data_IF_842571907633
#
_entry.id   IF_842571907633
#
_cell.length_a   1.000
_cell.length_b   1.000
_cell.length_c   1.000
_cell.angle_alpha   90.00
_cell.angle_beta   90.00
_cell.angle_gamma   90.00
#
_symmetry.space_group_name_H-M   'P 1'
#
loop_
_entity.id
_entity.type
_entity.pdbx_description
1 polymer ?
#
# COMPACT_ATOMS: atom_id res chain seq x y z
N UNK A 1 23.55 8.94 -12.31
CA UNK A 1 23.00 7.90 -11.18
C UNK A 1 21.91 7.99 -11.61
N UNK A 2 21.64 6.81 -12.32
CA UNK A 2 20.66 5.30 -12.47
C UNK A 2 20.03 4.98 -10.93
N UNK A 3 19.43 5.86 -10.35
CA UNK A 3 19.27 5.72 -8.93
C UNK A 3 18.04 5.33 -8.91
N UNK A 4 17.55 4.00 -8.37
CA UNK A 4 16.34 3.53 -7.85
C UNK A 4 14.66 3.94 -7.73
N UNK A 5 14.38 4.28 -8.97
CA UNK A 5 13.27 4.06 -9.59
C UNK A 5 12.71 2.91 -9.47
N UNK A 6 13.29 1.79 -9.90
CA UNK A 6 13.71 -0.01 -10.55
C UNK A 6 13.13 -0.25 -8.75
N UNK A 7 13.80 0.12 -7.36
CA UNK A 7 13.86 -0.13 -6.56
C UNK A 7 12.51 -0.26 -5.65
N UNK A 8 11.78 0.76 -5.95
CA UNK A 8 10.47 0.98 -5.40
C UNK A 8 9.42 0.09 -6.06
N UNK A 9 9.52 -0.26 -7.38
CA UNK A 9 9.07 -0.81 -8.39
C UNK A 9 8.85 -2.46 -7.79
N UNK A 10 10.29 -3.07 -7.66
CA UNK A 10 10.26 -4.13 -6.89
C UNK A 10 9.28 -4.69 -6.05
N UNK A 11 8.63 -4.16 -4.90
CA UNK A 11 7.83 -4.18 -3.91
C UNK A 11 6.20 -3.77 -4.05
N UNK A 12 6.33 -2.69 -5.26
CA UNK A 12 4.41 -2.11 -5.29
C UNK A 12 4.56 -2.74 -6.46
N UNK A 13 4.95 -3.16 -7.52
CA UNK A 13 4.45 -3.40 -8.65
C UNK A 13 3.46 -3.11 -9.84
N UNK A 14 3.07 -1.59 -9.28
CA UNK A 14 2.37 -0.51 -10.52
C UNK A 14 3.30 -0.30 -11.45
N UNK A 15 2.04 0.00 -12.92
CA UNK A 15 2.93 1.11 -14.14
C UNK A 15 3.40 2.75 -13.22
N UNK A 16 4.13 3.13 -13.78
CA UNK A 16 4.42 4.55 -13.67
C UNK A 16 4.27 5.33 -15.36
N UNK A 17 3.70 6.46 -14.66
CA UNK A 17 3.61 7.35 -15.97
C UNK A 17 4.61 8.46 -16.14
N UNK A 18 5.23 8.70 -16.92
CA UNK A 18 5.92 10.20 -17.09
C UNK A 18 5.08 11.29 -17.63
N UNK A 19 4.92 12.01 -16.86
CA UNK A 19 3.65 13.35 -17.06
C UNK A 19 5.31 14.53 -17.12
N UNK A 20 4.65 15.47 -18.54
CA UNK A 20 5.30 16.20 -18.72
C UNK A 20 4.11 17.30 -18.03
N UNK A 21 4.81 18.52 -17.41
CA UNK A 21 4.42 19.87 -16.87
C UNK A 21 4.19 20.78 -17.51
N UNK A 22 3.80 21.74 -17.34
CA UNK A 22 3.41 22.97 -18.22
C UNK A 22 4.96 23.68 -18.27
N UNK A 23 5.48 24.29 -17.44
CA UNK A 23 7.03 24.52 -16.84
C UNK A 23 8.05 23.43 -17.56
N UNK A 24 8.08 22.98 -18.09
CA UNK A 24 8.81 21.51 -19.66
C UNK A 24 9.41 20.61 -18.21
N UNK A 25 9.58 20.71 -16.60
CA UNK A 25 9.50 19.46 -15.91
C UNK A 25 8.49 18.24 -16.13
N UNK A 26 9.28 17.16 -15.89
CA UNK A 26 9.34 16.23 -16.39
C UNK A 26 9.39 15.24 -14.41
N UNK A 27 8.05 14.38 -14.51
CA UNK A 27 8.06 13.54 -13.66
C UNK A 27 7.46 12.03 -13.55
N UNK A 28 8.09 11.54 -12.39
CA UNK A 28 6.96 10.16 -12.64
C UNK A 28 6.26 10.15 -11.60
N UNK A 29 4.89 8.94 -12.20
CA UNK A 29 3.60 9.16 -11.14
C UNK A 29 3.90 8.00 -11.01
N UNK A 30 2.80 7.65 -9.75
CA UNK A 30 1.96 5.93 -10.07
C UNK A 30 1.17 6.26 -11.26
N UNK A 31 1.11 5.92 -12.28
CA UNK A 31 -0.33 5.46 -13.08
C UNK A 31 -1.56 4.56 -12.78
N UNK A 32 -2.81 5.71 -12.70
CA UNK A 32 -4.08 5.49 -12.61
C UNK A 32 -4.24 4.01 -13.70
N UNK A 33 -5.53 3.32 -13.18
CA UNK A 33 -5.81 2.47 -14.08
C UNK A 33 -6.83 3.15 -15.25
N UNK A 34 -6.50 2.59 -16.18
CA UNK A 34 -7.42 3.36 -17.79
C UNK A 34 -6.94 4.81 -18.59
N UNK A 35 -5.71 5.03 -17.79
CA UNK A 35 -5.16 6.51 -18.21
C UNK A 35 -3.94 5.76 -19.82
N UNK A 36 -4.33 7.24 -20.28
CA UNK A 36 -3.97 6.74 -22.39
C UNK A 36 -2.52 7.50 -22.16
N UNK A 37 -1.30 7.24 -23.04
CA UNK A 37 -0.93 7.91 -23.45
C UNK A 37 -1.16 9.50 -24.02
N UNK A 38 -0.87 10.27 -23.77
CA UNK A 38 -1.47 11.87 -24.35
C UNK A 38 -2.16 12.61 -23.37
N UNK A 39 -2.89 11.43 -22.39
CA UNK A 39 -4.23 11.84 -21.30
C UNK A 39 -3.81 13.40 -20.69
N UNK A 40 -4.31 14.14 -20.44
CA UNK A 40 -3.80 15.41 -19.52
C UNK A 40 -4.22 14.85 -18.37
N UNK A 41 -3.53 15.42 -17.11
CA UNK A 41 -3.48 15.22 -16.09
C UNK A 41 -3.90 16.45 -15.28
N UNK A 42 -4.39 17.07 -14.21
CA UNK A 42 -4.64 18.36 -13.73
C UNK A 42 -4.14 17.87 -11.59
N UNK A 43 -3.46 19.06 -10.99
CA UNK A 43 -3.05 18.54 -9.80
C UNK A 43 -3.90 20.02 -9.01
N UNK A 44 -4.69 20.37 -8.22
CA UNK A 44 -5.49 21.61 -7.69
C UNK A 44 -6.60 21.67 -6.92
N UNK A 45 -6.85 22.59 -6.04
CA UNK A 45 -8.30 22.79 -5.90
C UNK A 45 -9.71 22.73 -7.19
N UNK A 46 -9.01 23.11 -8.15
CA UNK A 46 -9.89 23.52 -9.45
C UNK A 46 -9.89 22.27 -10.59
N UNK A 47 -9.27 21.44 -10.32
CA UNK A 47 -8.92 20.20 -11.21
C UNK A 47 -10.25 19.62 -11.03
N UNK A 48 -11.01 19.13 -12.44
CA UNK A 48 -12.09 18.51 -12.54
C UNK A 48 -12.05 16.82 -12.19
N UNK A 49 -13.18 16.16 -11.94
CA UNK A 49 -13.03 15.10 -11.73
C UNK A 49 -13.49 13.94 -12.17
N UNK A 50 -12.00 13.51 -12.48
CA UNK A 50 -11.42 12.76 -13.71
C UNK A 50 -10.22 11.78 -13.14
N UNK A 51 -10.38 10.73 -14.00
CA UNK A 51 -9.82 9.50 -13.40
C UNK A 51 -8.05 10.13 -13.88
N UNK A 52 -7.14 10.20 -12.40
CA UNK A 52 -5.94 10.46 -12.60
C UNK A 52 -5.50 12.07 -12.03
N UNK A 53 -6.64 12.75 -11.78
CA UNK A 53 -6.40 14.08 -11.25
C UNK A 53 -6.66 13.70 -9.39
N UNK A 54 -5.45 14.87 -8.83
CA UNK A 54 -5.30 15.25 -7.96
C UNK A 54 -5.73 16.04 -6.94
N UNK A 55 -6.66 15.91 -6.19
CA UNK A 55 -7.85 17.00 -5.28
C UNK A 55 -7.32 16.72 -4.06
N UNK A 56 -7.76 18.16 -3.09
CA UNK A 56 -8.06 17.85 -1.57
C UNK A 56 -9.89 16.97 -1.10
N UNK A 57 -9.43 16.24 -0.46
CA UNK A 57 -10.42 15.33 -0.26
C UNK A 57 -11.86 16.20 0.01
N UNK A 58 -11.93 17.58 0.44
CA UNK A 58 -12.95 18.19 0.81
C UNK A 58 -13.31 18.71 -0.59
N UNK A 59 -12.97 18.14 -1.88
CA UNK A 59 -13.35 19.01 -2.86
C UNK A 59 -13.68 17.57 -3.90
N UNK A 60 -13.53 16.55 -2.95
CA UNK A 60 -13.78 15.17 -3.59
C UNK A 60 -15.34 14.64 -3.65
N UNK A 61 -15.85 14.41 -3.93
CA UNK A 61 -17.53 13.98 -3.57
C UNK A 61 -17.35 12.57 -3.19
N UNK A 62 -18.18 12.37 -2.23
CA UNK A 62 -18.50 10.89 -1.17
C UNK A 62 -18.78 10.02 -2.09
N UNK A 63 -18.46 8.85 -1.93
CA UNK A 63 -18.64 7.20 -2.76
C UNK A 63 -17.62 7.07 -3.88
N UNK A 64 -17.00 8.72 -4.26
CA UNK A 64 -15.35 8.34 -5.20
C UNK A 64 -14.23 7.08 -4.61
N UNK A 65 -13.91 6.91 -5.50
CA UNK A 65 -12.80 5.61 -5.09
C UNK A 65 -11.79 6.51 -6.11
N UNK A 66 -10.38 6.70 -4.60
CA UNK A 66 -9.43 7.39 -4.56
C UNK A 66 -8.32 6.40 -4.33
N UNK A 67 -6.83 7.09 -4.84
CA UNK A 67 -5.77 6.34 -4.33
C UNK A 67 -4.69 7.35 -4.17
N UNK A 68 -3.55 6.79 -4.13
CA UNK A 68 -2.55 8.12 -3.79
C UNK A 68 -2.85 8.76 -2.56
N UNK A 69 -3.44 8.34 -1.14
CA UNK A 69 -4.09 9.26 -0.06
C UNK A 69 -3.07 9.43 0.68
N UNK A 70 -2.92 10.87 0.79
CA UNK A 70 -2.07 11.84 2.12
C UNK A 70 -2.73 11.39 3.15
N UNK A 71 -1.78 11.26 4.15
CA UNK A 71 -2.35 10.78 5.95
C UNK A 71 -1.52 12.61 6.49
N UNK A 72 -1.28 13.65 5.86
CA UNK A 72 -0.83 14.78 6.54
C UNK A 72 -0.93 15.43 5.33
N UNK A 73 -1.09 16.80 5.12
CA UNK A 73 -1.35 17.45 4.18
C UNK A 73 0.21 18.05 3.76
N UNK A 74 0.65 17.97 2.49
CA UNK A 74 1.71 18.35 1.40
C UNK A 74 2.89 17.32 1.94
N UNK A 75 2.71 15.80 3.09
CA UNK A 75 3.59 15.06 2.89
C UNK A 75 3.50 14.19 1.46
N UNK A 76 3.08 14.44 0.62
CA UNK A 76 2.88 13.18 -0.03
C UNK A 76 1.96 11.92 -0.30
N UNK A 77 1.33 11.30 -0.60
CA UNK A 77 0.94 9.81 -1.16
C UNK A 77 1.60 8.82 0.09
N UNK A 78 0.80 8.25 0.72
CA UNK A 78 1.28 7.51 1.91
C UNK A 78 0.18 6.05 1.25
N UNK A 79 -1.52 6.37 1.37
CA UNK A 79 -2.39 5.32 1.25
C UNK A 79 -2.51 4.63 0.09
N UNK A 80 -2.99 3.25 -0.33
CA UNK A 80 -3.44 2.87 -1.42
C UNK A 80 -2.92 3.64 -2.78
N UNK A 81 -1.07 2.99 -2.64
CA UNK A 81 0.19 3.08 -3.63
C UNK A 81 0.36 1.75 -4.72
N UNK A 82 0.08 0.77 -3.71
CA UNK A 82 0.33 -0.51 -4.11
C UNK A 82 -0.65 -1.00 -5.93
N UNK A 83 0.27 -1.79 -6.36
CA UNK A 83 -0.91 -2.09 -7.49
C UNK A 83 -2.47 -2.78 -7.49
N UNK A 84 -3.02 -2.47 -8.25
CA UNK A 84 -4.32 -2.75 -8.04
C UNK A 84 -5.13 -2.40 -6.45
N UNK A 85 -4.70 -1.51 -5.86
CA UNK A 85 -5.30 -0.69 -4.32
C UNK A 85 -5.80 0.50 -5.04
N UNK A 86 -7.07 0.18 -4.26
CA UNK A 86 -7.82 1.67 -3.89
C UNK A 86 -8.24 2.07 -2.62
N UNK A 87 -8.99 2.95 -2.58
CA UNK A 87 -9.47 3.22 -1.21
C UNK A 87 -10.80 3.67 -1.54
N UNK A 88 -12.17 3.62 -0.82
CA UNK A 88 -13.20 4.50 -0.67
C UNK A 88 -13.69 5.73 -0.01
N UNK A 89 -13.94 6.77 -0.39
CA UNK A 89 -14.06 7.54 0.00
C UNK A 89 -15.68 7.63 0.28
N UNK A 90 -16.16 7.69 1.76
CA UNK A 90 -16.94 7.30 2.22
C UNK A 90 -17.71 8.33 3.16
N UNK A 91 -17.48 9.55 3.82
CA UNK A 91 -17.86 10.34 4.55
C UNK A 91 -17.39 11.63 5.02
N UNK A 92 -17.80 12.78 4.57
CA UNK A 92 -16.57 13.95 5.34
C UNK A 92 -17.16 14.70 6.23
N UNK A 93 -17.08 14.80 7.78
CA UNK A 93 -17.90 15.79 8.67
C UNK A 93 -16.24 15.79 9.80
N UNK A 94 -16.82 17.01 9.97
CA UNK A 94 -15.90 17.71 10.86
C UNK A 94 -14.57 18.10 10.57
N UNK A 95 -13.83 18.37 9.17
CA UNK A 95 -13.24 19.14 8.69
C UNK A 95 -12.08 17.47 8.27
N UNK A 96 -12.65 16.32 9.07
CA UNK A 96 -12.15 15.08 8.28
C UNK A 96 -12.73 14.16 7.61
N UNK A 97 -12.22 13.43 6.52
CA UNK A 97 -12.43 12.55 5.74
C UNK A 97 -12.70 11.21 5.98
N UNK A 98 -13.39 10.13 6.68
CA UNK A 98 -13.87 9.14 6.62
C UNK A 98 -13.65 8.22 5.19
N UNK A 99 -12.09 7.56 5.29
CA UNK A 99 -11.80 6.33 4.23
C UNK A 99 -11.59 4.61 4.52
N UNK A 100 -12.67 4.42 3.17
CA UNK A 100 -12.32 2.31 3.97
C UNK A 100 -11.18 1.83 2.57
N UNK A 101 -10.31 1.99 3.54
CA UNK A 101 -9.24 1.28 3.18
C UNK A 101 -9.53 -0.42 2.11
N UNK A 102 -8.53 -1.17 1.45
CA UNK A 102 -8.61 -2.46 0.63
C UNK A 102 -8.77 -3.67 1.64
N UNK A 103 -8.26 -3.32 2.83
CA UNK A 103 -8.31 -4.13 4.19
C UNK A 103 -9.71 -4.30 5.25
N UNK A 104 -10.65 -3.02 4.65
CA UNK A 104 -11.75 -3.08 5.32
C UNK A 104 -11.60 -2.20 7.08
N UNK A 105 -10.60 -1.92 7.01
CA UNK A 105 -9.79 -0.31 7.89
C UNK A 105 -11.15 0.76 7.53
N UNK A 106 -11.33 1.48 8.45
CA UNK A 106 -12.27 2.84 8.60
C UNK A 106 -11.36 3.76 9.33
N UNK A 107 -10.59 4.85 8.69
CA UNK A 107 -9.79 5.49 9.32
C UNK A 107 -9.87 7.01 8.78
N UNK A 108 -10.05 8.01 9.89
CA UNK A 108 -10.29 9.44 9.45
C UNK A 108 -8.66 9.93 8.78
N UNK A 109 -9.14 10.47 8.14
CA UNK A 109 -7.90 11.65 7.41
C UNK A 109 -8.35 13.25 7.29
N UNK A 110 -7.32 14.31 7.42
CA UNK A 110 -8.06 15.75 7.37
C UNK A 110 -8.21 15.85 5.77
N UNK A 111 -9.04 16.59 5.50
CA UNK A 111 -10.03 17.11 4.63
C UNK A 111 -8.68 17.83 3.64
N UNK A 112 -8.06 18.85 4.13
CA UNK A 112 -6.85 19.29 3.55
C UNK A 112 -5.73 18.11 2.48
N UNK A 113 -5.73 17.12 3.16
CA UNK A 113 -5.06 16.10 2.50
C UNK A 113 -5.38 15.80 1.45
N UNK A 114 -4.31 15.36 0.26
CA UNK A 114 -4.60 15.14 -0.99
C UNK A 114 -5.14 13.87 -1.49
N UNK A 115 -5.64 13.40 -2.28
CA UNK A 115 -5.87 11.95 -2.83
C UNK A 115 -6.10 11.72 -4.52
N UNK A 116 -5.70 11.21 -5.31
CA UNK A 116 -5.76 10.97 -6.67
C UNK A 116 -7.21 10.44 -6.86
N UNK A 117 -8.23 10.80 -7.63
CA UNK A 117 -8.88 10.13 -8.26
C UNK A 117 -8.81 8.65 -9.10
N UNK A 118 -9.34 7.79 -8.93
CA UNK A 118 -9.45 6.29 -9.34
C UNK A 118 -8.75 5.20 -8.54
N UNK A 119 -8.36 4.18 -9.28
CA UNK A 119 -7.27 3.20 -8.64
C UNK A 119 -5.91 3.12 -9.47
N UNK A 120 -5.29 2.21 -8.81
CA UNK A 120 -3.68 1.90 -8.81
C UNK A 120 -3.73 0.83 -10.61
N UNK A 121 -2.89 1.05 -11.42
CA UNK A 121 -2.83 0.09 -12.20
C UNK A 121 -2.35 -1.02 -11.67
N UNK A 122 -2.53 -2.21 -13.00
CA UNK A 122 -1.80 -3.25 -12.65
C UNK A 122 -2.36 -4.15 -11.66
N UNK A 123 -3.93 -4.24 -11.89
CA UNK A 123 -4.63 -4.86 -10.67
C UNK A 123 -4.64 -6.26 -10.49
N UNK A 124 -4.10 -7.10 -11.69
CA UNK A 124 -3.68 -8.40 -11.87
C UNK A 124 -2.76 -8.90 -11.12
N UNK A 125 -2.20 -7.96 -11.01
CA UNK A 125 -0.28 -8.38 -10.37
C UNK A 125 -0.81 -9.49 -9.27
N UNK A 126 -1.45 -9.12 -8.48
CA UNK A 126 -1.40 -10.01 -7.44
C UNK A 126 -2.02 -11.39 -7.73
N UNK A 127 -2.32 -11.88 -9.07
CA UNK A 127 -2.56 -13.18 -9.61
C UNK A 127 -1.45 -13.79 -10.53
N UNK A 128 -0.51 -13.34 -10.50
CA UNK A 128 0.78 -13.63 -10.86
C UNK A 128 1.36 -15.04 -10.17
N UNK A 129 1.12 -16.21 -10.96
CA UNK A 129 1.89 -17.18 -10.58
C UNK A 129 3.28 -17.34 -11.09
N UNK A 130 4.71 -17.81 -10.35
CA UNK A 130 5.61 -17.72 -10.64
C UNK A 130 5.91 -19.39 -11.39
N UNK A 131 5.10 -20.27 -10.60
CA UNK A 131 5.64 -21.79 -11.24
C UNK A 131 6.56 -22.26 -10.74
N UNK A 132 7.67 -21.47 -10.53
CA UNK A 132 9.62 -22.27 -10.17
C UNK A 132 10.01 -21.52 -9.29
N UNK A 133 10.88 -21.90 -8.12
CA UNK A 133 11.80 -21.31 -7.32
C UNK A 133 12.32 -20.04 -8.10
N UNK A 134 13.45 -20.48 -9.33
CA UNK A 134 13.48 -19.63 -10.06
C UNK A 134 13.99 -18.15 -9.94
N UNK A 135 11.95 -18.27 -10.75
CA UNK A 135 11.43 -17.25 -11.26
C UNK A 135 11.51 -15.99 -10.17
N UNK A 136 11.44 -16.77 -8.84
CA UNK A 136 11.24 -15.64 -8.00
C UNK A 136 12.57 -15.32 -7.58
N UNK A 137 13.36 -15.79 -7.97
CA UNK A 137 14.72 -15.86 -7.86
C UNK A 137 15.09 -14.23 -8.44
N UNK A 138 14.44 -14.06 -10.27
CA UNK A 138 14.51 -13.29 -10.53
C UNK A 138 14.43 -12.06 -10.06
N UNK A 139 13.02 -11.62 -9.65
CA UNK A 139 12.66 -10.80 -9.23
C UNK A 139 12.94 -10.25 -7.50
N UNK A 140 14.49 -10.84 -7.14
CA UNK A 140 15.27 -10.58 -5.97
C UNK A 140 14.81 -11.52 -4.70
N UNK A 141 13.63 -11.87 -4.84
CA UNK A 141 13.25 -13.09 -3.42
C UNK A 141 14.60 -14.32 -3.40
N UNK A 142 14.76 -13.70 -1.86
CA UNK A 142 15.96 -14.80 -1.53
C UNK A 142 14.91 -16.26 -1.07
N UNK A 143 16.12 -17.54 -0.94
CA UNK A 143 15.05 -18.20 -0.20
C UNK A 143 15.00 -18.37 1.42
N UNK A 144 14.20 -18.47 1.67
CA UNK A 144 13.49 -18.08 3.29
C UNK A 144 13.57 -19.81 4.04
N UNK A 145 14.37 -19.68 4.99
CA UNK A 145 14.57 -21.13 5.74
C UNK A 145 13.35 -21.03 6.98
N UNK A 146 12.63 -22.34 7.41
CA UNK A 146 11.52 -21.95 8.34
C UNK A 146 11.60 -22.05 9.28
N UNK A 147 11.61 -21.63 10.76
CA UNK A 147 11.71 -21.66 12.04
C UNK A 147 12.23 -23.16 12.52
N UNK A 148 11.45 -24.14 11.93
CA UNK A 148 11.75 -25.09 12.76
C UNK A 148 12.68 -26.15 12.25
N UNK A 149 13.33 -25.80 10.92
CA UNK A 149 14.23 -26.61 10.21
C UNK A 149 15.95 -25.31 10.99
N UNK A 150 15.85 -24.74 11.69
CA UNK A 150 16.93 -24.26 12.42
C UNK A 150 17.41 -24.98 13.85
N UNK A 151 18.18 -24.66 14.49
CA UNK A 151 18.82 -24.40 15.55
C UNK A 151 17.82 -23.94 16.68
N UNK A 152 17.90 -24.35 18.03
CA UNK A 152 17.22 -23.91 18.95
C UNK A 152 17.89 -22.14 19.21
N UNK A 153 18.85 -22.15 19.01
CA UNK A 153 19.93 -20.63 19.04
C UNK A 153 19.17 -19.39 18.38
N UNK A 154 18.72 -20.34 17.22
CA UNK A 154 18.10 -19.01 15.90
C UNK A 154 16.75 -18.88 16.12
N UNK A 155 16.01 -20.19 16.67
CA UNK A 155 14.67 -19.89 16.55
C UNK A 155 13.68 -20.74 17.51
N UNK A 156 12.91 -19.94 18.32
CA UNK A 156 11.72 -20.76 18.94
C UNK A 156 11.28 -21.93 18.55
N UNK A 157 11.18 -22.49 17.60
CA UNK A 157 10.42 -23.38 17.18
C UNK A 157 11.90 -24.58 16.16
N UNK A 158 13.19 -23.81 16.62
CA UNK A 158 14.09 -24.61 16.50
C UNK A 158 14.28 -26.03 17.26
N UNK A 159 15.30 -27.16 16.58
CA UNK A 159 15.83 -28.23 17.89
C UNK A 159 15.21 -29.76 17.47
N UNK A 160 15.37 -30.47 18.18
CA UNK A 160 14.71 -31.74 17.84
C UNK A 160 15.34 -32.80 17.26
N UNK A 161 15.03 -33.73 17.48
CA UNK A 161 15.58 -34.72 16.15
C UNK A 161 15.14 -35.16 14.59
N UNK A 162 15.73 -35.60 13.79
CA UNK A 162 14.56 -35.50 12.53
C UNK A 162 13.61 -34.70 12.32
N UNK A 163 12.34 -35.17 11.61
CA UNK A 163 11.26 -34.52 11.64
C UNK A 163 10.21 -33.92 12.53
N UNK A 164 10.99 -32.74 13.94
CA UNK A 164 9.78 -32.38 14.94
C UNK A 164 8.88 -31.66 14.17
N UNK A 165 7.86 -31.49 15.12
CA UNK A 165 6.93 -29.87 15.26
C UNK A 165 7.51 -29.11 15.93
N UNK A 166 6.47 -27.94 15.62
CA UNK A 166 6.99 -26.67 16.70
C UNK A 166 7.20 -26.67 17.95
N UNK A 167 6.37 -27.52 18.59
CA UNK A 167 6.04 -27.69 19.90
C UNK A 167 5.70 -26.88 21.05
N UNK A 168 4.90 -25.52 20.14
CA UNK A 168 4.53 -24.31 20.76
C UNK A 168 3.55 -23.88 19.93
N UNK A 169 3.16 -22.68 20.21
CA UNK A 169 1.90 -21.74 19.73
C UNK A 169 2.72 -21.05 18.42
N UNK A 170 3.08 -20.97 17.31
CA UNK A 170 3.74 -19.64 16.22
C UNK A 170 3.92 -18.82 16.78
N UNK A 171 5.17 -18.46 16.73
CA UNK A 171 5.72 -17.07 17.08
C UNK A 171 7.24 -16.95 16.11
N UNK A 172 7.53 -15.56 16.43
CA UNK A 172 7.91 -15.04 15.22
C UNK A 172 9.98 -15.67 15.54
N UNK A 173 11.25 -15.29 15.37
CA UNK A 173 12.23 -15.22 15.46
C UNK A 173 12.23 -14.40 16.92
N UNK A 174 12.16 -13.68 17.13
CA UNK A 174 11.96 -12.79 18.46
C UNK A 174 11.27 -13.36 19.42
N UNK A 175 10.23 -14.51 19.42
CA UNK A 175 9.05 -14.94 20.50
C UNK A 175 7.78 -14.31 20.25
N UNK A 176 7.56 -13.06 19.56
CA UNK A 176 6.17 -12.89 19.29
C UNK A 176 5.25 -13.12 18.70
N UNK A 177 3.93 -13.65 19.62
CA UNK A 177 3.04 -14.96 18.82
C UNK A 177 2.24 -14.24 16.96
N UNK A 178 2.51 -14.79 16.56
CA UNK A 178 2.14 -14.50 14.61
C UNK A 178 0.54 -14.75 14.50
N UNK A 179 0.20 -15.62 15.19
CA UNK A 179 -1.16 -15.48 15.39
C UNK A 179 -2.00 -14.93 16.41
N UNK A 180 -2.78 -13.86 16.01
CA UNK A 180 -4.53 -13.04 16.79
C UNK A 180 -3.67 -12.24 17.31
N UNK A 181 -2.11 -12.20 17.87
CA UNK A 181 -1.67 -11.39 18.62
C UNK A 181 -1.55 -9.55 17.74
N UNK A 182 -1.89 -8.79 18.47
CA UNK A 182 -1.91 -7.39 17.89
C UNK A 182 -0.28 -6.84 18.24
N UNK A 183 0.06 -6.96 16.90
CA UNK A 183 1.78 -6.43 16.69
C UNK A 183 1.63 -4.50 16.99
N UNK A 184 0.39 -3.63 16.20
CA UNK A 184 0.21 -2.46 16.28
C UNK A 184 1.12 -1.75 17.50
N UNK A 185 1.71 -1.60 17.64
CA UNK A 185 2.53 -0.73 18.68
C UNK A 185 1.77 1.22 18.69
N UNK A 186 1.81 1.87 17.91
CA UNK A 186 1.85 3.23 17.48
C UNK A 186 0.43 3.52 18.05
N UNK A 187 0.35 3.96 19.57
CA UNK A 187 -1.27 4.56 20.00
C UNK A 187 -1.56 5.67 19.56
N UNK A 188 -0.96 6.71 19.27
CA UNK A 188 -0.74 8.07 18.80
C UNK A 188 -1.63 8.55 17.15
N UNK A 189 -2.05 7.47 17.05
CA UNK A 189 -3.06 7.14 15.91
C UNK A 189 -4.09 6.75 15.72
N UNK A 190 -3.89 6.07 16.84
CA UNK A 190 -5.47 5.31 17.48
C UNK A 190 -6.52 6.26 17.23
N UNK A 191 -6.88 7.42 17.73
CA UNK A 191 -8.21 8.01 17.52
C UNK A 191 -8.66 8.22 15.73
N UNK A 192 -7.27 7.84 14.70
CA UNK A 192 -7.78 8.14 13.74
C UNK A 192 -8.43 6.85 13.39
N UNK A 193 -8.23 5.75 13.98
CA UNK A 193 -9.08 4.00 13.36
C UNK A 193 -10.10 4.28 13.90
N UNK A 194 -11.35 4.50 12.72
CA UNK A 194 -13.08 4.35 13.30
C UNK A 194 -13.60 2.58 13.50
N UNK A 195 -12.57 1.94 12.91
CA UNK A 195 -13.44 0.46 13.25
C UNK A 195 -12.18 -0.37 11.96
N UNK A 196 -11.13 -0.77 13.03
CA UNK A 196 -10.07 -1.97 12.43
C UNK A 196 -10.87 -2.98 11.37
N UNK A 197 -9.70 -3.84 10.66
CA UNK A 197 -9.99 -4.82 9.73
C UNK A 197 -10.93 -6.17 10.98
N UNK A 198 -12.18 -6.66 9.69
CA UNK A 198 -12.51 -7.62 10.56
C UNK A 198 -11.52 -8.94 10.42
N UNK A 199 -11.00 -9.77 11.64
CA UNK A 199 -10.39 -10.79 11.37
C UNK A 199 -10.74 -11.84 10.21
#
# INVERSE_FOLDING_TARGET
RRTSSAASDVYKRQFIALVLYQDGERKYIIAPKGIKEGSKIMSGSDAEISIGNTLELENIPVGTTIHCVELKPQKGAQLARSAGTSVQFVAKEDGYASIRLKSGEFRKVLTSCRATIGEVSNQEHSLKSFGKAGAKRWVGVRPTVRGVAMNPIDHPHGGGEGRTSGGRHPVSPWGTPTKGYRTRSNKRTDSLIIRRRKK
#
